data_IF_838455268131
#
_entry.id   IF_838455268131
#
_cell.length_a   1.000
_cell.length_b   1.000
_cell.length_c   1.000
_cell.angle_alpha   90.00
_cell.angle_beta   90.00
_cell.angle_gamma   90.00
#
_symmetry.space_group_name_H-M   'P 1'
#
loop_
_entity.id
_entity.type
_entity.pdbx_description
1 polymer ?
#
# COMPACT_ATOMS: atom_id res chain seq x y z
N UNK A 1 21.93 4.19 23.52
CA UNK A 1 21.22 4.15 21.97
C UNK A 1 21.64 3.32 21.28
N UNK A 2 20.53 2.81 21.06
CA UNK A 2 20.06 1.87 19.86
C UNK A 2 19.92 2.69 18.33
N UNK A 3 20.56 2.88 17.99
CA UNK A 3 20.27 3.16 16.48
C UNK A 3 19.66 1.99 15.55
N UNK A 4 18.25 1.71 15.80
CA UNK A 4 17.60 0.52 15.17
C UNK A 4 17.83 1.10 14.10
N UNK A 5 18.34 0.38 13.21
CA UNK A 5 18.33 0.35 11.15
C UNK A 5 17.82 -0.75 11.13
N UNK A 6 16.45 -0.86 11.65
CA UNK A 6 15.35 -2.53 10.73
C UNK A 6 14.95 -1.62 10.27
N UNK A 7 15.33 -1.94 8.57
CA UNK A 7 14.51 -2.02 7.60
C UNK A 7 13.13 -2.56 7.82
N UNK A 8 11.83 -2.18 7.42
CA UNK A 8 10.62 -2.67 8.17
C UNK A 8 10.58 -3.32 6.85
N UNK A 9 11.35 -4.43 5.79
CA UNK A 9 10.23 -5.21 5.12
C UNK A 9 9.00 -5.88 5.58
N UNK A 10 8.23 -4.93 5.71
CA UNK A 10 6.40 -4.95 6.12
C UNK A 10 5.87 -5.76 4.97
N UNK A 11 5.06 -6.82 5.26
CA UNK A 11 4.00 -7.52 4.36
C UNK A 11 3.71 -6.65 3.37
N UNK A 12 3.23 -6.88 1.94
CA UNK A 12 2.56 -5.96 0.96
C UNK A 12 1.79 -5.60 1.09
N UNK A 13 1.81 -4.24 0.73
CA UNK A 13 0.65 -3.23 0.77
C UNK A 13 -0.57 -4.06 0.31
N UNK A 14 -1.61 -4.22 0.95
CA UNK A 14 -3.05 -5.09 0.20
C UNK A 14 -3.51 -4.38 -0.17
N UNK A 15 -3.56 -3.35 -1.58
CA UNK A 15 -4.92 -2.83 -1.94
C UNK A 15 -6.44 -3.64 -2.05
N UNK A 16 -7.61 -3.00 -1.70
CA UNK A 16 -9.15 -3.68 -2.49
C UNK A 16 -9.32 -4.04 -3.66
N UNK A 17 -9.18 -5.01 -4.35
CA UNK A 17 -9.83 -4.70 -5.46
C UNK A 17 -10.86 -4.06 -6.38
N UNK A 18 -11.87 -3.59 -5.78
CA UNK A 18 -13.03 -2.46 -5.70
C UNK A 18 -11.46 -1.24 -6.30
N UNK A 19 -12.65 -1.10 -7.43
CA UNK A 19 -11.84 0.01 -8.32
C UNK A 19 -11.77 1.53 -7.62
N UNK A 20 -12.31 1.51 -6.53
CA UNK A 20 -12.04 3.26 -6.42
C UNK A 20 -11.70 3.47 -4.64
N UNK A 21 -11.38 2.20 -4.20
CA UNK A 21 -10.87 2.49 -2.70
C UNK A 21 -8.61 2.95 -3.03
N UNK A 22 -9.20 3.82 -2.06
CA UNK A 22 -7.40 4.93 -2.06
C UNK A 22 -6.89 4.42 -0.77
N UNK A 23 -5.28 4.01 -1.17
CA UNK A 23 -4.64 3.82 0.04
C UNK A 23 -3.78 4.97 0.91
N UNK A 24 -3.82 5.76 1.84
CA UNK A 24 -3.27 6.50 2.09
C UNK A 24 -2.22 6.18 2.88
N UNK A 25 -0.28 6.38 2.27
CA UNK A 25 0.91 6.01 3.25
C UNK A 25 1.21 7.77 4.09
N UNK A 26 1.33 7.56 5.38
CA UNK A 26 2.22 8.13 6.22
C UNK A 26 2.55 7.94 7.17
N UNK A 27 3.03 8.66 7.99
CA UNK A 27 3.85 8.81 9.26
C UNK A 27 2.73 8.41 10.87
N UNK A 28 1.61 9.17 10.23
CA UNK A 28 0.51 9.43 11.50
C UNK A 28 -0.74 8.43 10.72
N UNK A 29 -1.83 8.25 11.36
CA UNK A 29 -2.85 7.86 11.37
C UNK A 29 -3.75 9.42 10.66
N UNK A 30 -4.38 9.06 9.46
CA UNK A 30 -5.08 10.29 8.81
C UNK A 30 -6.94 9.43 9.46
N UNK A 31 -7.05 10.17 10.24
CA UNK A 31 -8.69 10.30 10.65
C UNK A 31 -9.63 10.79 9.90
N UNK A 32 -9.12 11.56 9.05
CA UNK A 32 -9.97 12.21 7.92
C UNK A 32 -10.25 11.75 6.78
N UNK A 33 -9.71 10.60 6.09
CA UNK A 33 -9.53 10.15 5.44
C UNK A 33 -10.23 8.54 5.59
N UNK A 34 -11.55 8.60 4.64
CA UNK A 34 -12.57 7.48 5.38
C UNK A 34 -12.27 6.04 4.57
N UNK A 35 -10.83 6.03 3.57
CA UNK A 35 -10.24 5.06 3.38
C UNK A 35 -9.33 4.20 3.93
N UNK A 36 -8.71 3.14 3.64
CA UNK A 36 -7.76 2.38 4.01
C UNK A 36 -6.51 3.48 4.66
N UNK A 37 -5.74 3.34 5.31
CA UNK A 37 -4.41 4.07 5.88
C UNK A 37 -3.39 3.39 6.33
N UNK A 38 -2.21 3.70 5.94
CA UNK A 38 -0.68 2.38 6.26
C UNK A 38 -0.31 3.78 7.03
N UNK A 39 0.77 3.40 8.02
CA UNK A 39 0.72 3.95 9.38
C UNK A 39 2.11 3.57 9.64
N UNK A 40 3.19 3.93 8.83
CA UNK A 40 4.62 3.56 8.57
C UNK A 40 5.21 4.97 9.88
N UNK A 41 5.79 4.71 11.14
CA UNK A 41 6.65 5.86 12.13
C UNK A 41 8.00 6.24 11.72
N UNK A 42 8.23 6.25 10.44
CA UNK A 42 9.42 6.44 10.36
C UNK A 42 9.93 8.03 10.26
N UNK A 43 11.06 8.73 10.16
CA UNK A 43 11.60 10.27 10.59
C UNK A 43 11.21 10.42 8.64
N UNK A 44 11.72 9.60 8.07
CA UNK A 44 11.88 10.17 6.45
C UNK A 44 10.35 10.06 6.18
N UNK A 45 9.44 9.91 6.75
CA UNK A 45 7.96 9.99 6.32
C UNK A 45 7.05 10.96 6.74
N UNK A 46 6.73 11.88 5.97
CA UNK A 46 5.76 12.48 6.17
C UNK A 46 4.53 12.52 6.50
N UNK A 47 3.93 12.79 7.27
CA UNK A 47 2.14 12.71 7.90
C UNK A 47 1.24 12.11 6.65
N UNK A 48 1.06 13.05 5.89
CA UNK A 48 0.24 12.46 4.80
C UNK A 48 1.79 12.23 3.92
N UNK A 49 2.28 10.94 3.25
CA UNK A 49 3.08 10.86 2.55
C UNK A 49 2.90 10.47 0.86
N UNK A 50 1.56 9.51 0.87
CA UNK A 50 1.75 9.37 -0.41
C UNK A 50 0.26 8.40 -0.77
N UNK A 51 -0.35 8.52 -1.85
CA UNK A 51 -1.50 7.57 -1.82
C UNK A 51 -1.42 7.10 -2.69
N UNK A 52 -1.69 5.92 -2.89
CA UNK A 52 -2.28 4.83 -3.97
C UNK A 52 -3.39 4.54 -3.90
N UNK A 53 -3.29 3.73 -5.62
CA UNK A 53 -4.91 3.37 -6.11
C UNK A 53 -4.67 2.58 -7.01
N UNK A 54 -5.73 1.84 -6.85
CA UNK A 54 -5.82 0.90 -7.91
C UNK A 54 -7.58 0.59 -8.92
N UNK A 55 -6.78 1.06 -10.10
CA UNK A 55 -8.06 1.75 -11.10
C UNK A 55 -7.72 1.53 -12.37
N UNK A 56 -8.50 0.71 -13.29
CA UNK A 56 -8.90 0.33 -14.59
C UNK A 56 -7.72 -0.87 -14.89
N UNK A 57 -7.57 -1.89 -13.52
CA UNK A 57 -6.31 -2.85 -13.71
C UNK A 57 -5.24 -2.74 -13.32
N UNK A 58 -4.92 -0.97 -12.96
CA UNK A 58 -3.58 -0.65 -12.80
C UNK A 58 -3.35 0.07 -11.55
N UNK A 59 -1.70 -0.15 -11.12
CA UNK A 59 -1.68 0.60 -9.90
C UNK A 59 -1.06 1.81 -9.81
N UNK A 60 -1.55 2.98 -8.96
CA UNK A 60 -1.09 4.23 -9.11
C UNK A 60 -0.29 4.82 -7.94
N UNK A 61 0.38 5.64 -7.68
CA UNK A 61 1.02 5.90 -6.60
C UNK A 61 1.19 7.31 -7.36
N UNK A 62 0.92 8.31 -6.39
CA UNK A 62 0.85 9.96 -6.12
C UNK A 62 1.65 10.30 -4.76
N UNK A 63 3.01 10.98 -5.07
CA UNK A 63 3.92 11.55 -3.69
C UNK A 63 3.40 12.66 -2.91
N UNK A 64 2.50 13.48 -2.34
CA UNK A 64 1.62 14.12 -1.51
C UNK A 64 2.46 15.53 -1.49
N UNK A 65 3.82 15.57 -2.27
CA UNK A 65 4.79 16.42 -1.53
C UNK A 65 5.65 16.27 -0.55
N UNK A 66 5.69 14.88 -0.27
CA UNK A 66 6.63 14.67 0.73
C UNK A 66 8.26 14.99 1.21
N UNK A 67 8.40 15.16 2.30
CA UNK A 67 9.75 15.55 2.88
C UNK A 67 10.50 15.30 1.45
N UNK A 68 11.06 13.48 1.75
CA UNK A 68 11.56 13.00 1.37
C UNK A 68 11.54 12.12 0.15
N UNK A 69 10.59 12.54 -0.62
CA UNK A 69 10.14 11.97 -1.47
C UNK A 69 9.84 10.22 -1.71
N UNK A 70 8.94 10.12 -2.67
CA UNK A 70 8.38 8.52 -3.00
C UNK A 70 9.40 8.25 -4.38
N UNK A 71 9.97 6.83 -4.46
CA UNK A 71 10.46 6.30 -5.14
C UNK A 71 9.74 4.89 -5.63
N UNK A 72 10.29 4.13 -6.99
CA UNK A 72 9.69 3.49 -7.64
C UNK A 72 11.14 2.52 -8.03
N UNK A 73 10.92 1.23 -7.76
CA UNK A 73 12.07 0.49 -7.94
C UNK A 73 11.94 -1.18 -9.19
N UNK A 74 12.08 -0.71 -10.30
CA UNK A 74 11.43 -1.77 -10.86
C UNK A 74 12.27 -3.07 -11.29
N UNK A 75 11.82 -4.34 -11.23
CA UNK A 75 12.77 -5.41 -11.83
C UNK A 75 14.01 -5.57 -12.04
N UNK A 76 14.20 -5.05 -13.02
CA UNK A 76 15.48 -4.47 -13.40
C UNK A 76 16.34 -3.84 -12.61
N UNK A 77 15.56 -2.99 -11.34
CA UNK A 77 16.93 -2.43 -10.40
C UNK A 77 16.76 -0.81 -10.74
N UNK A 78 15.84 -0.44 -11.59
CA UNK A 78 16.05 0.91 -11.85
C UNK A 78 15.11 1.94 -10.92
N UNK A 79 15.88 2.52 -10.26
CA UNK A 79 15.10 3.35 -9.60
C UNK A 79 14.90 4.72 -9.96
N UNK A 80 13.86 5.32 -9.93
CA UNK A 80 13.24 6.65 -10.16
C UNK A 80 12.58 7.25 -8.98
N UNK A 81 12.54 8.34 -9.20
CA UNK A 81 11.56 9.55 -8.42
C UNK A 81 10.26 9.52 -8.71
N UNK A 82 9.09 9.43 -8.07
CA UNK A 82 7.77 9.65 -8.23
C UNK A 82 7.88 11.26 -8.30
N UNK A 83 7.15 12.00 -9.49
CA UNK A 83 6.95 13.38 -9.71
C UNK A 83 6.00 13.65 -8.54
N UNK A 84 6.09 14.59 -7.30
CA UNK A 84 5.05 15.39 -6.58
C UNK A 84 3.90 15.49 -7.48
N UNK A 85 2.58 14.80 -6.51
CA UNK A 85 1.20 15.46 -7.20
C UNK A 85 1.28 14.84 -7.94
N UNK A 86 1.86 14.22 -9.10
CA UNK A 86 1.30 13.40 -10.34
C UNK A 86 1.57 11.68 -9.99
N UNK A 87 0.10 10.92 -10.68
CA UNK A 87 -0.41 9.74 -10.86
C UNK A 87 0.97 9.11 -11.42
N UNK A 88 1.79 8.07 -10.92
CA UNK A 88 2.60 7.27 -11.52
C UNK A 88 2.12 5.99 -11.26
N UNK A 89 2.62 5.51 -12.63
CA UNK A 89 1.95 4.22 -12.71
C UNK A 89 3.18 3.03 -12.66
N UNK A 90 2.99 1.95 -11.72
CA UNK A 90 3.65 0.80 -11.81
C UNK A 90 3.26 -0.10 -11.49
N UNK A 91 3.76 -2.01 -11.65
CA UNK A 91 3.71 -2.73 -12.27
C UNK A 91 3.85 -3.60 -10.38
N UNK A 92 2.78 -4.56 -10.25
CA UNK A 92 2.66 -5.47 -9.04
C UNK A 92 4.11 -5.98 -8.85
N UNK A 93 4.87 -6.08 -9.53
CA UNK A 93 6.66 -6.58 -8.75
C UNK A 93 7.67 -5.92 -8.97
N UNK A 94 7.11 -4.35 -8.88
CA UNK A 94 7.92 -3.47 -8.53
C UNK A 94 7.91 -2.78 -6.88
N UNK A 95 8.94 -2.18 -6.62
CA UNK A 95 8.91 -2.00 -5.13
C UNK A 95 8.64 -0.33 -4.92
N UNK A 96 7.75 -0.02 -4.39
CA UNK A 96 7.81 1.36 -4.03
C UNK A 96 8.22 1.49 -2.61
N UNK A 97 9.23 2.79 -2.56
CA UNK A 97 9.91 3.54 -1.18
C UNK A 97 9.63 4.31 -1.06
N UNK A 98 9.05 4.92 -0.03
CA UNK A 98 8.60 5.82 0.81
C UNK A 98 9.78 6.54 1.69
N UNK A 99 9.85 8.13 1.56
CA UNK A 99 11.34 8.16 1.77
C UNK A 99 12.57 7.47 0.95
N UNK A 100 14.09 8.12 1.37
CA UNK A 100 15.18 8.01 0.65
C UNK A 100 16.02 7.32 1.26
N UNK A 101 16.07 6.43 2.39
CA UNK A 101 16.60 5.82 3.30
C UNK A 101 16.49 4.13 3.08
N UNK A 102 15.53 3.75 2.15
CA UNK A 102 15.29 2.36 1.81
C UNK A 102 14.52 1.96 2.84
N UNK A 103 14.27 1.95 4.35
CA UNK A 103 13.82 1.21 4.85
C UNK A 103 12.25 1.06 5.17
N UNK A 104 11.73 1.65 4.23
CA UNK A 104 9.99 1.81 4.23
C UNK A 104 9.62 1.14 2.25
N UNK A 105 10.32 0.10 2.04
CA UNK A 105 10.49 -0.58 0.89
C UNK A 105 8.96 -2.08 0.68
N UNK A 106 8.00 -1.59 -0.26
CA UNK A 106 6.84 -2.46 -0.12
C UNK A 106 6.59 -2.57 -1.56
N UNK A 107 5.82 -3.62 -1.72
CA UNK A 107 5.46 -4.26 -2.70
C UNK A 107 3.88 -4.22 -2.76
N UNK A 108 2.98 -3.59 -3.17
CA UNK A 108 1.76 -3.80 -3.75
C UNK A 108 1.29 -4.84 -4.42
N UNK A 109 0.02 -5.43 -3.81
CA UNK A 109 -0.77 -6.18 -4.27
C UNK A 109 -2.56 -5.79 -4.17
N UNK A 110 -3.43 -6.81 -5.03
CA UNK A 110 -4.63 -6.65 -4.87
C UNK A 110 -5.38 -7.88 -3.91
N UNK A 111 -6.08 -7.30 -3.21
CA UNK A 111 -6.61 -8.86 -2.10
C UNK A 111 -7.93 -9.21 -3.27
N UNK A 112 -7.62 -9.82 -3.95
CA UNK A 112 -9.17 -10.43 -4.23
C UNK A 112 -10.16 -11.08 -3.37
N UNK A 113 -11.09 -10.67 -2.72
CA UNK A 113 -12.16 -11.15 -2.37
C UNK A 113 -13.04 -11.87 -3.20
N UNK A 114 -13.64 -13.74 -3.18
CA UNK A 114 -14.56 -13.59 -4.59
C UNK A 114 -15.59 -12.54 -4.06
N UNK A 115 -16.63 -12.24 -4.88
CA UNK A 115 -18.00 -12.04 -4.81
C UNK A 115 -18.63 -12.48 -3.50
N UNK A 116 -18.79 -11.79 -2.53
CA UNK A 116 -19.45 -12.44 -0.60
C UNK A 116 -20.87 -12.61 -1.80
N UNK A 117 -21.22 -13.89 -2.10
CA UNK A 117 -22.92 -14.29 -2.45
C UNK A 117 -23.10 -13.45 -1.09
N UNK A 118 -24.68 -13.23 -1.30
CA UNK A 118 -24.83 -12.77 -0.64
C UNK A 118 -25.47 -13.76 0.68
N UNK A 119 -25.70 -13.48 1.78
CA UNK A 119 -25.39 -14.06 2.98
C UNK A 119 -26.90 -14.50 3.30
N UNK A 120 -27.62 -15.32 2.84
CA UNK A 120 -28.84 -16.26 2.96
C UNK A 120 -28.53 -17.21 4.20
N UNK A 121 -29.02 -16.76 5.35
CA UNK A 121 -28.72 -17.22 6.88
C UNK A 121 -30.10 -18.71 5.92
N UNK A 122 -29.49 -19.27 6.36
CA UNK A 122 -29.64 -20.69 7.19
C UNK A 122 -29.09 -21.52 7.53
N UNK A 123 -28.86 -21.98 8.99
CA UNK A 123 -28.04 -22.60 9.74
C UNK A 123 -28.91 -24.26 9.55
N UNK A 124 -27.79 -25.25 9.45
CA UNK A 124 -27.99 -26.19 10.35
C UNK A 124 -27.00 -27.21 9.96
N UNK A 125 -26.20 -27.97 11.00
CA UNK A 125 -25.18 -29.13 10.83
C UNK A 125 -25.93 -30.70 10.16
N UNK A 126 -24.51 -31.21 9.98
CA UNK A 126 -23.97 -32.03 10.60
C UNK A 126 -22.91 -33.28 9.52
N UNK A 127 -21.98 -33.05 10.06
CA UNK A 127 -20.58 -33.87 9.49
C UNK A 127 -21.09 -35.58 10.28
N UNK A 128 -21.10 -36.74 9.19
CA UNK A 128 -20.28 -37.59 9.77
C UNK A 128 -20.56 -38.53 8.65
N UNK A 129 -18.99 -38.81 8.26
CA UNK A 129 -18.52 -40.18 7.32
C UNK A 129 -18.85 -41.32 8.17
N UNK A 130 -19.37 -41.97 7.49
CA UNK A 130 -19.31 -43.92 7.15
C UNK A 130 -19.57 -44.29 6.11
#
# INVERSE_FOLDING_TARGET
>A
MPCGNEAVCSDPIHLRGDENEACMVGSVSNEDFPGKSIVIPLPEISGTHARITYKNGAFYVVDLRSKHGTFITDNEGRRHRVPPNYPSRFHPSDKIEFGSDKKATFRVKVLRYPPTTEDNKEESDVLQLV
#
